data_IF_412782479748
#
_entry.id   IF_412782479748
#
_cell.length_a   1.000
_cell.length_b   1.000
_cell.length_c   1.000
_cell.angle_alpha   90.00
_cell.angle_beta   90.00
_cell.angle_gamma   90.00
#
_symmetry.space_group_name_H-M   'P 1'
#
loop_
_entity.id
_entity.type
_entity.pdbx_description
1 polymer ?
#
# COMPACT_ATOMS: atom_id res chain seq x y z
N UNK A 1 -1.18 12.07 -1.14
CA UNK A 1 -0.27 12.05 -0.09
C UNK A 1 0.98 11.41 -0.36
N UNK A 2 2.15 11.02 0.60
CA UNK A 2 3.34 10.79 0.30
C UNK A 2 3.80 9.77 1.80
N UNK A 3 4.19 8.89 1.43
CA UNK A 3 4.46 8.07 2.61
C UNK A 3 5.68 6.73 2.43
N UNK A 4 6.23 6.33 3.08
CA UNK A 4 7.29 4.99 2.75
C UNK A 4 6.58 4.07 2.85
N UNK A 5 7.09 2.65 1.96
CA UNK A 5 6.13 1.42 2.10
C UNK A 5 6.89 0.50 3.12
N UNK A 6 6.72 0.18 4.29
CA UNK A 6 6.67 -0.42 5.80
C UNK A 6 7.50 -1.68 5.24
N UNK A 7 6.29 -2.37 4.49
CA UNK A 7 6.70 -3.75 3.65
C UNK A 7 5.68 -4.41 2.44
N UNK A 8 5.49 -4.70 2.09
CA UNK A 8 4.98 -5.68 1.05
C UNK A 8 5.35 -6.46 0.86
N UNK A 9 4.00 -7.59 0.48
CA UNK A 9 4.26 -8.62 0.41
C UNK A 9 3.85 -8.96 -1.47
N UNK A 10 5.01 -9.34 -2.16
CA UNK A 10 4.46 -9.47 -3.69
C UNK A 10 3.52 -10.63 -3.81
N UNK A 11 4.11 -11.92 -2.77
CA UNK A 11 3.49 -13.14 -3.53
C UNK A 11 1.80 -13.33 -3.10
N UNK A 12 1.23 -12.56 -1.69
CA UNK A 12 -0.20 -11.94 -1.66
C UNK A 12 -0.69 -10.81 -2.48
N UNK A 13 0.21 -9.60 -2.96
CA UNK A 13 -0.23 -8.64 -3.13
C UNK A 13 -0.67 -7.44 -2.23
N UNK A 14 -0.29 -7.21 -1.25
CA UNK A 14 -0.85 -6.52 -0.39
C UNK A 14 0.38 -5.76 0.72
N UNK A 15 0.55 -4.98 1.37
CA UNK A 15 1.48 -4.31 1.92
C UNK A 15 1.03 -2.80 2.96
N UNK A 16 1.80 -2.21 3.69
CA UNK A 16 1.49 -1.08 4.36
C UNK A 16 2.48 0.03 3.88
N UNK A 17 1.50 1.18 4.15
CA UNK A 17 2.71 2.47 3.81
C UNK A 17 2.67 3.23 4.79
N UNK A 18 3.55 4.03 5.55
CA UNK A 18 3.84 4.89 6.42
C UNK A 18 3.62 5.73 6.16
N UNK A 19 3.40 6.82 6.91
CA UNK A 19 3.67 8.37 6.46
C UNK A 19 4.59 9.17 7.22
N UNK A 20 4.92 10.26 7.27
CA UNK A 20 5.96 10.76 7.93
C UNK A 20 5.42 11.63 9.41
N UNK A 21 3.99 11.58 9.76
CA UNK A 21 3.37 12.00 10.50
C UNK A 21 2.34 11.06 11.31
N UNK A 22 3.11 9.64 11.24
CA UNK A 22 2.66 8.40 11.63
C UNK A 22 1.45 8.10 11.28
N UNK A 23 1.04 8.12 10.13
CA UNK A 23 -0.66 7.83 9.70
C UNK A 23 0.24 6.49 9.04
N UNK A 24 -0.88 5.51 9.17
CA UNK A 24 -0.72 3.92 8.52
C UNK A 24 -1.83 3.68 7.36
N UNK A 25 -1.07 3.48 6.06
CA UNK A 25 -2.41 3.26 5.66
C UNK A 25 -2.24 1.31 4.16
N UNK A 26 -2.80 0.70 4.36
CA UNK A 26 -2.93 -0.09 3.69
C UNK A 26 -2.93 -0.15 1.74
N UNK A 27 -1.99 -0.86 1.70
CA UNK A 27 -1.80 -1.02 -0.22
C UNK A 27 -2.32 -2.32 -0.38
N UNK A 28 -3.14 -2.39 -1.50
CA UNK A 28 -3.42 -3.47 -2.16
C UNK A 28 -2.91 -3.33 -3.77
N UNK A 29 -2.48 -4.70 -4.28
CA UNK A 29 -1.80 -4.70 -5.88
C UNK A 29 -2.62 -4.43 -6.62
N UNK A 30 -4.06 -4.21 -6.74
CA UNK A 30 -4.75 -3.51 -7.59
C UNK A 30 -4.99 -2.55 -7.38
N UNK A 31 -4.74 -1.64 -6.81
CA UNK A 31 -4.40 0.20 -6.78
C UNK A 31 -3.27 0.20 -6.96
N UNK A 32 -2.26 -0.25 -6.76
CA UNK A 32 -1.27 0.44 -7.67
C UNK A 32 -1.11 0.53 -9.30
N UNK A 33 -0.89 2.01 -9.53
CA UNK A 33 -0.55 2.32 -10.75
C UNK A 33 0.54 2.46 -11.03
N UNK A 34 1.17 1.29 -11.85
CA UNK A 34 2.78 1.47 -12.32
C UNK A 34 2.97 1.12 -13.88
N UNK A 35 3.38 2.84 -14.69
CA UNK A 35 3.54 2.25 -15.78
C UNK A 35 4.53 0.85 -15.87
N UNK A 36 5.42 0.15 -16.11
CA UNK A 36 5.83 -1.31 -16.00
C UNK A 36 4.62 -1.89 -15.60
N UNK A 37 3.82 -3.00 -16.23
CA UNK A 37 3.09 -3.27 -15.98
C UNK A 37 3.21 -4.41 -14.62
N UNK A 38 4.33 -4.41 -13.56
CA UNK A 38 4.70 -4.74 -12.09
C UNK A 38 3.71 -4.02 -11.22
N UNK A 39 2.83 -4.41 -10.83
CA UNK A 39 2.20 -3.98 -9.20
C UNK A 39 2.98 -3.76 -7.96
N UNK A 40 3.95 -4.15 -8.04
CA UNK A 40 5.05 -4.42 -6.61
C UNK A 40 5.26 -3.23 -6.49
N UNK A 41 5.05 -3.52 -4.65
CA UNK A 41 6.33 -2.10 -3.77
C UNK A 41 7.36 -2.72 -3.37
N UNK A 42 8.07 -2.14 -3.05
CA UNK A 42 9.52 -2.42 -2.28
C UNK A 42 9.52 -1.81 -0.93
N UNK A 43 9.99 -2.56 0.24
CA UNK A 43 10.39 -1.77 1.67
C UNK A 43 11.35 -0.31 1.28
N UNK A 44 10.50 0.84 2.29
CA UNK A 44 11.64 1.39 2.13
C UNK A 44 11.21 2.55 0.59
N UNK A 45 10.71 2.17 -0.13
CA UNK A 45 10.24 2.76 -1.60
C UNK A 45 9.09 3.81 -0.77
N UNK A 46 9.77 5.02 -1.64
CA UNK A 46 8.67 6.41 -1.26
C UNK A 46 7.58 6.48 -2.32
N UNK A 47 6.19 6.50 -2.11
CA UNK A 47 4.86 6.42 -2.62
C UNK A 47 4.11 7.33 -2.64
N UNK A 48 3.10 8.11 -3.45
CA UNK A 48 2.79 8.85 -3.98
C UNK A 48 1.12 8.37 -4.32
N UNK A 49 0.17 8.45 -2.74
CA UNK A 49 -1.51 7.91 -2.68
C UNK A 49 -2.12 8.38 -2.43
N UNK A 50 -3.50 8.37 -2.80
CA UNK A 50 -4.72 9.23 -2.49
C UNK A 50 -5.02 8.39 -1.58
N UNK A 51 -5.56 8.26 0.03
CA UNK A 51 -6.87 7.50 0.80
C UNK A 51 -7.69 8.40 0.01
N UNK A 52 -8.79 7.80 -0.62
CA UNK A 52 -9.97 8.01 -1.04
C UNK A 52 -10.73 6.81 0.56
N UNK A 53 -11.92 7.81 0.48
CA UNK A 53 -12.37 7.05 2.19
C UNK A 53 -12.26 5.79 2.39
N UNK A 54 -12.21 4.94 3.75
CA UNK A 54 -12.61 3.70 4.58
C UNK A 54 -12.28 2.75 3.48
N UNK A 55 -10.92 1.73 3.74
CA UNK A 55 -10.81 0.85 3.55
C UNK A 55 -10.97 -0.45 5.02
N UNK A 56 -12.19 -0.37 5.01
CA UNK A 56 -13.24 -1.13 6.15
C UNK A 56 -12.32 -2.76 5.86
N UNK A 57 -10.95 -3.09 5.78
CA UNK A 57 -10.53 -4.41 5.89
C UNK A 57 -11.39 -5.63 7.24
N UNK A 58 -12.41 -5.65 6.49
CA UNK A 58 -12.93 -7.07 7.33
C UNK A 58 -11.87 -8.14 7.59
N UNK A 59 -11.74 -8.41 8.92
CA UNK A 59 -10.59 -9.57 9.00
C UNK A 59 -11.30 -11.13 9.11
N UNK A 60 -12.49 -10.87 8.76
CA UNK A 60 -13.55 -12.29 9.58
C UNK A 60 -13.57 -12.96 8.00
N UNK A 61 -12.92 -12.69 6.83
CA UNK A 61 -13.06 -13.20 5.23
C UNK A 61 -11.51 -13.64 4.97
N UNK A 62 -10.82 -14.80 6.09
CA UNK A 62 -9.71 -15.25 6.25
C UNK A 62 -9.91 -16.74 6.61
#
# INVERSE_FOLDING_TARGET
MRGEVAWFNEAKGYGEIVCENGNKFFAHYTEIKSPEEIRNLKSGQTVRFNPDEEIQFDFKRL
#
